data_IF_846973056178
#
_entry.id   IF_846973056178
#
_cell.length_a   1.000
_cell.length_b   1.000
_cell.length_c   1.000
_cell.angle_alpha   90.00
_cell.angle_beta   90.00
_cell.angle_gamma   90.00
#
_symmetry.space_group_name_H-M   'P 1'
#
loop_
_entity.id
_entity.type
_entity.pdbx_description
1 polymer ?
#
# COMPACT_ATOMS: atom_id res chain seq x y z
N UNK A 1 9.78 10.20 11.08
CA UNK A 1 10.50 8.95 10.18
C UNK A 1 10.27 8.84 8.64
N UNK A 2 11.17 8.53 8.27
CA UNK A 2 11.32 7.86 6.76
C UNK A 2 11.49 6.39 6.19
N UNK A 3 10.64 5.96 5.12
CA UNK A 3 10.58 4.94 4.61
C UNK A 3 12.41 4.88 3.92
N UNK A 4 12.97 3.39 4.02
CA UNK A 4 13.71 3.05 3.18
C UNK A 4 14.08 2.53 1.72
N UNK A 5 14.76 2.65 0.56
CA UNK A 5 14.44 2.30 -0.75
C UNK A 5 15.96 2.25 -1.11
N UNK A 6 15.92 0.91 -0.84
CA UNK A 6 17.61 0.30 -1.51
C UNK A 6 18.48 0.99 -0.39
N UNK A 7 19.38 1.34 -0.56
CA UNK A 7 19.96 2.17 1.13
C UNK A 7 20.07 3.73 1.64
N UNK A 8 18.69 4.17 0.40
CA UNK A 8 18.58 6.07 1.09
C UNK A 8 17.39 5.74 1.78
N UNK A 9 17.29 6.71 2.73
CA UNK A 9 15.86 7.03 3.65
C UNK A 9 15.51 7.76 2.31
N UNK A 10 13.92 7.89 2.50
CA UNK A 10 13.44 8.80 1.87
C UNK A 10 12.18 9.41 2.78
N UNK A 11 12.05 10.50 2.64
CA UNK A 11 11.14 11.43 3.83
C UNK A 11 10.58 12.75 2.94
N UNK A 12 10.82 12.61 1.63
CA UNK A 12 10.25 13.70 0.91
C UNK A 12 9.52 13.04 -0.72
N UNK A 13 7.99 13.46 -0.87
CA UNK A 13 7.60 13.07 -2.27
C UNK A 13 8.76 13.24 -3.65
N UNK A 14 9.30 14.33 -3.34
CA UNK A 14 10.23 14.79 -4.10
C UNK A 14 11.50 14.09 -4.35
N UNK A 15 11.58 13.26 -3.63
CA UNK A 15 12.83 12.26 -3.62
C UNK A 15 12.44 10.90 -4.36
N UNK A 16 11.34 10.45 -5.09
CA UNK A 16 11.11 9.58 -5.80
C UNK A 16 11.12 10.39 -7.36
N UNK A 17 11.29 9.01 -8.07
CA UNK A 17 11.26 9.65 -9.52
C UNK A 17 9.90 10.03 -10.21
N UNK A 18 10.00 11.07 -11.22
CA UNK A 18 9.06 11.54 -11.84
C UNK A 18 8.41 10.34 -12.39
N UNK A 19 6.54 10.47 -12.51
CA UNK A 19 5.66 9.85 -12.67
C UNK A 19 5.60 8.50 -11.91
N UNK A 20 6.14 8.26 -10.39
CA UNK A 20 5.66 7.08 -9.39
C UNK A 20 4.27 7.60 -9.24
N UNK A 21 3.39 6.84 -9.16
CA UNK A 21 2.10 6.32 -9.03
C UNK A 21 1.88 5.85 -7.42
N UNK A 22 3.30 5.11 -6.70
CA UNK A 22 3.04 4.48 -5.74
C UNK A 22 4.13 3.25 -5.83
N UNK A 23 4.29 2.73 -4.92
CA UNK A 23 5.17 1.73 -4.07
C UNK A 23 4.61 0.12 -3.40
N UNK A 24 4.74 -0.64 -3.57
CA UNK A 24 4.85 -2.05 -2.33
C UNK A 24 5.83 -1.71 -1.76
N UNK A 25 5.56 -2.12 -0.77
CA UNK A 25 6.52 -2.36 0.83
C UNK A 25 6.25 -3.00 1.73
N UNK A 26 7.59 -3.29 2.57
CA UNK A 26 7.52 -4.60 3.63
C UNK A 26 7.66 -3.76 5.22
N UNK A 27 6.68 -3.79 5.80
CA UNK A 27 6.84 -3.27 7.06
C UNK A 27 7.40 -4.78 7.86
N UNK A 28 8.36 -4.15 8.65
CA UNK A 28 8.83 -5.50 10.09
C UNK A 28 8.71 -4.84 11.21
N UNK A 29 8.28 -5.77 11.97
CA UNK A 29 8.21 -5.53 13.34
C UNK A 29 9.56 -6.42 13.91
N UNK A 30 10.26 -5.24 14.29
CA UNK A 30 11.93 -6.28 14.54
C UNK A 30 11.49 -7.04 15.83
N UNK A 31 10.88 -6.29 16.74
CA UNK A 31 11.08 -7.59 17.91
C UNK A 31 10.44 -8.87 18.14
N UNK A 32 9.42 -8.65 16.86
CA UNK A 32 8.98 -10.51 16.27
C UNK A 32 9.57 -11.02 15.04
N UNK A 33 10.27 -10.01 14.51
CA UNK A 33 10.88 -10.15 13.07
C UNK A 33 9.47 -10.72 11.89
N UNK A 34 8.22 -9.99 12.32
CA UNK A 34 7.04 -10.64 11.59
C UNK A 34 6.55 -9.41 10.65
N UNK A 35 6.29 -9.29 9.47
CA UNK A 35 6.67 -8.61 8.08
C UNK A 35 5.43 -8.95 7.88
N UNK A 36 4.83 -7.23 7.25
CA UNK A 36 3.57 -7.22 5.71
C UNK A 36 3.94 -6.73 4.76
N UNK A 37 3.47 -7.17 3.88
CA UNK A 37 3.74 -6.79 2.42
C UNK A 37 2.27 -6.21 2.15
N UNK A 38 2.50 -4.79 1.58
CA UNK A 38 1.25 -3.82 0.88
C UNK A 38 1.98 -3.04 -0.34
N UNK A 39 0.81 -2.68 -0.65
CA UNK A 39 0.62 -1.23 -1.01
C UNK A 39 0.53 0.09 -1.12
N UNK A 40 0.99 1.54 -1.27
CA UNK A 40 0.41 2.63 -1.07
C UNK A 40 0.83 3.27 -2.61
N UNK A 41 -0.65 4.77 -2.37
CA UNK A 41 -0.26 5.39 -3.50
C UNK A 41 0.02 6.48 -3.13
N UNK A 42 0.92 7.52 -3.59
CA UNK A 42 1.82 8.75 -3.62
C UNK A 42 0.75 10.05 -3.53
N UNK A 43 0.00 9.64 -4.53
CA UNK A 43 -1.31 11.02 -4.99
C UNK A 43 -2.43 10.29 -4.93
N UNK A 44 -3.71 10.66 -4.84
CA UNK A 44 -5.35 10.08 -4.46
C UNK A 44 -6.21 11.39 -5.49
N UNK A 45 -6.91 11.12 -6.41
CA UNK A 45 -7.62 11.87 -6.87
C UNK A 45 -8.65 12.02 -6.44
N UNK A 46 -9.56 13.20 -5.79
CA UNK A 46 -11.09 13.87 -4.91
C UNK A 46 -11.80 14.66 -6.06
N UNK A 47 -13.28 14.01 -5.62
CA UNK A 47 -13.86 14.61 -6.40
C UNK A 47 -14.34 16.06 -5.33
N UNK A 48 -13.98 17.67 -5.57
CA UNK A 48 -14.22 18.30 -4.89
C UNK A 48 -15.48 19.25 -5.27
N UNK A 49 -16.78 19.37 -4.74
CA UNK A 49 -17.63 20.24 -5.33
C UNK A 49 -17.43 21.69 -5.21
N UNK A 50 -17.61 21.80 -7.06
CA UNK A 50 -17.17 23.14 -7.22
C UNK A 50 -17.84 24.67 -6.32
N UNK A 51 -17.29 25.42 -5.68
CA UNK A 51 -17.78 26.49 -4.87
C UNK A 51 -18.93 27.57 -6.04
N UNK A 52 -19.44 28.07 -5.15
CA UNK A 52 -20.54 29.16 -6.41
C UNK A 52 -20.21 30.36 -6.60
N UNK A 53 -18.96 30.69 -5.87
CA UNK A 53 -17.92 31.64 -6.91
C UNK A 53 -17.20 30.99 -8.42
N UNK A 54 -16.49 30.22 -7.83
CA UNK A 54 -16.06 29.13 -9.27
C UNK A 54 -16.53 28.63 -10.36
N UNK A 55 -18.28 28.51 -10.02
CA UNK A 55 -19.39 28.50 -10.14
C UNK A 55 -19.70 29.59 -11.58
N UNK A 56 -20.02 30.51 -10.47
CA UNK A 56 -20.58 31.78 -11.21
C UNK A 56 -18.85 32.46 -12.67
N UNK A 57 -18.03 31.90 -12.31
CA UNK A 57 -16.81 32.49 -13.33
C UNK A 57 -16.88 31.47 -14.41
N UNK A 58 -17.59 30.10 -14.22
CA UNK A 58 -17.75 29.31 -14.96
C UNK A 58 -18.90 29.97 -16.21
N UNK A 59 -19.81 30.10 -16.06
CA UNK A 59 -20.97 30.98 -16.25
C UNK A 59 -21.01 31.10 -17.78
N UNK A 60 -19.83 31.60 -18.26
CA UNK A 60 -19.72 32.21 -19.48
C UNK A 60 -19.35 30.95 -20.80
N UNK A 61 -18.83 29.76 -19.84
CA UNK A 61 -18.79 28.42 -20.70
C UNK A 61 -19.88 27.86 -21.65
N UNK A 62 -19.87 27.59 -22.47
CA UNK A 62 -21.34 27.52 -23.31
C UNK A 62 -21.13 25.83 -23.09
N UNK A 63 -22.08 25.09 -22.66
CA UNK A 63 -22.26 23.49 -21.91
C UNK A 63 -22.73 23.09 -20.69
N UNK A 64 -23.34 22.04 -20.30
CA UNK A 64 -23.69 21.72 -19.05
C UNK A 64 -22.66 21.87 -17.85
N UNK A 65 -22.69 22.52 -16.99
CA UNK A 65 -22.04 23.11 -15.74
C UNK A 65 -21.21 21.62 -15.05
N UNK A 66 -19.77 21.77 -15.01
CA UNK A 66 -19.31 20.54 -13.78
C UNK A 66 -19.50 20.74 -12.76
N UNK A 67 -20.32 19.69 -11.90
CA UNK A 67 -20.61 19.76 -10.53
C UNK A 67 -19.50 20.22 -9.28
N UNK A 68 -18.80 19.12 -10.27
CA UNK A 68 -17.58 18.56 -8.85
C UNK A 68 -16.27 19.12 -10.30
N UNK A 69 -15.35 19.31 -9.83
CA UNK A 69 -14.00 19.05 -9.82
C UNK A 69 -12.72 18.14 -9.13
N UNK A 70 -11.99 17.53 -9.96
CA UNK A 70 -11.17 16.78 -9.68
C UNK A 70 -9.43 17.40 -8.93
N UNK A 71 -9.52 17.24 -8.00
CA UNK A 71 -8.06 17.56 -7.14
C UNK A 71 -7.68 16.72 -6.87
N UNK A 72 -6.24 16.92 -7.26
CA UNK A 72 -5.04 15.64 -6.88
C UNK A 72 -3.99 16.14 -5.49
N UNK A 73 -4.44 14.81 -4.59
CA UNK A 73 -4.00 15.29 -3.26
C UNK A 73 -3.06 14.44 -2.80
N UNK A 74 -2.12 14.94 -2.06
CA UNK A 74 -0.65 13.67 -1.60
C UNK A 74 -1.35 12.83 -0.32
N UNK A 75 -1.22 11.75 0.35
CA UNK A 75 -1.60 10.48 0.78
C UNK A 75 -0.67 11.20 1.85
N UNK A 76 -1.54 10.30 2.52
CA UNK A 76 -0.78 10.15 4.47
C UNK A 76 0.53 9.27 4.19
N UNK A 77 1.52 8.77 2.79
CA UNK A 77 2.35 8.24 2.85
C UNK A 77 3.33 7.78 3.86
N UNK A 78 4.00 9.08 4.22
CA UNK A 78 4.90 9.40 4.69
C UNK A 78 4.90 9.20 6.36
N UNK A 79 3.56 8.72 6.45
CA UNK A 79 3.05 8.07 8.18
C UNK A 79 2.76 7.39 8.19
N UNK A 80 2.66 6.35 7.15
CA UNK A 80 1.11 5.16 6.63
C UNK A 80 2.33 3.47 7.16
N UNK A 81 1.83 3.21 7.85
CA UNK A 81 2.09 1.66 8.37
C UNK A 81 1.23 0.76 8.22
N UNK A 82 0.59 0.75 6.88
CA UNK A 82 -0.49 -0.38 6.45
C UNK A 82 -1.54 -0.50 6.57
N UNK A 83 -2.57 -0.90 6.44
CA UNK A 83 -3.82 -1.14 7.25
C UNK A 83 -3.89 -2.49 8.06
N UNK A 84 -3.56 -3.08 8.66
CA UNK A 84 -3.57 -4.54 9.08
C UNK A 84 -3.58 -3.95 10.72
N UNK A 85 -4.41 -4.90 11.28
CA UNK A 85 -5.17 -4.53 12.68
C UNK A 85 -4.01 -4.29 13.82
N UNK A 86 -3.77 -5.65 13.58
CA UNK A 86 -2.55 -5.77 14.40
C UNK A 86 -1.30 -4.79 14.66
N UNK A 87 -1.09 -4.63 13.67
CA UNK A 87 0.07 -3.44 13.36
C UNK A 87 -0.37 -2.01 14.03
N UNK A 88 -1.66 -1.66 13.25
CA UNK A 88 -2.46 -0.74 14.29
C UNK A 88 -2.68 -0.47 15.58
N UNK A 89 -2.81 -1.79 16.29
CA UNK A 89 -2.75 -1.97 17.88
C UNK A 89 -1.14 -2.21 18.40
N UNK A 90 -0.41 -2.39 17.68
CA UNK A 90 1.03 -1.83 18.53
C UNK A 90 1.36 -0.50 17.81
N UNK A 91 1.07 0.34 16.91
CA UNK A 91 1.18 1.84 17.13
C UNK A 91 0.26 2.48 17.88
N UNK A 92 -0.71 2.23 18.34
CA UNK A 92 -1.70 3.05 18.99
C UNK A 92 -1.13 2.64 20.81
N UNK A 93 -0.04 1.32 21.16
CA UNK A 93 0.70 1.25 22.44
C UNK A 93 2.30 2.19 22.50
N UNK A 94 2.33 2.90 21.13
CA UNK A 94 3.57 3.95 21.04
C UNK A 94 4.47 3.25 20.13
N UNK A 95 3.93 1.71 20.36
CA UNK A 95 5.25 1.16 19.75
C UNK A 95 6.13 1.36 18.06
N UNK A 96 5.72 2.71 17.45
CA UNK A 96 6.40 3.16 16.42
C UNK A 96 7.67 3.03 15.82
N UNK A 97 8.46 2.84 16.99
CA UNK A 97 9.81 3.05 16.57
C UNK A 97 10.32 1.50 16.59
N UNK A 98 9.83 0.29 16.73
CA UNK A 98 9.56 -1.09 16.76
C UNK A 98 9.49 -1.06 15.19
N UNK A 99 8.96 -0.95 14.61
CA UNK A 99 8.80 -0.99 12.83
C UNK A 99 9.82 -0.22 12.14
N UNK A 100 10.17 -1.17 11.31
CA UNK A 100 11.19 -0.56 10.12
C UNK A 100 10.51 -1.13 8.60
N UNK A 101 10.30 0.52 7.91
CA UNK A 101 9.67 0.24 6.32
C UNK A 101 10.36 0.59 5.22
N UNK A 102 10.05 -0.46 4.34
CA UNK A 102 11.37 -1.00 3.19
C UNK A 102 10.42 -0.45 2.33
N UNK A 103 10.89 0.05 0.97
CA UNK A 103 10.32 0.34 -0.30
C UNK A 103 10.80 -1.11 -1.04
N UNK A 104 9.65 -1.96 -1.77
CA UNK A 104 10.18 -2.99 -2.63
C UNK A 104 10.68 -2.90 -3.72
N UNK A 105 9.49 -2.00 -4.13
CA UNK A 105 9.64 -1.72 -5.77
C UNK A 105 8.16 -0.10 -5.98
N UNK A 106 9.06 0.54 -6.70
CA UNK A 106 8.11 1.86 -7.14
C UNK A 106 7.36 1.15 -8.56
N UNK A 107 6.09 1.85 -8.78
CA UNK A 107 4.96 1.78 -9.70
C UNK A 107 4.77 3.11 -10.32
N UNK A 108 4.55 3.19 -11.83
CA UNK A 108 4.09 4.47 -12.72
C UNK A 108 2.79 4.50 -12.94
N UNK A 109 1.58 3.75 -12.18
CA UNK A 109 0.20 3.09 -12.38
C UNK A 109 -0.13 2.12 -11.49
N UNK A 110 -1.41 2.63 -11.16
CA UNK A 110 -2.76 1.64 -10.58
C UNK A 110 -2.32 0.25 -10.93
N UNK A 111 -1.91 -0.62 -11.96
CA UNK A 111 -2.39 -1.60 -12.51
C UNK A 111 -1.25 -2.09 -12.34
N UNK A 112 -0.09 -1.87 -12.38
CA UNK A 112 1.28 -2.56 -12.03
C UNK A 112 1.65 -2.58 -10.19
N UNK A 113 0.97 -1.86 -9.98
CA UNK A 113 1.29 -1.05 -8.47
C UNK A 113 0.49 -2.88 -7.73
N UNK A 114 -0.88 -2.57 -8.29
CA UNK A 114 -1.50 -3.89 -7.77
C UNK A 114 -0.86 -5.53 -8.00
N UNK A 115 0.04 -5.22 -9.31
CA UNK A 115 0.77 -6.47 -10.11
C UNK A 115 1.46 -6.95 -9.36
N UNK A 116 2.57 -5.79 -8.74
CA UNK A 116 3.72 -6.07 -7.91
C UNK A 116 3.25 -6.23 -6.37
N UNK A 117 2.43 -5.56 -6.08
CA UNK A 117 1.89 -6.24 -4.66
C UNK A 117 2.06 -7.80 -4.64
N UNK A 118 0.85 -8.19 -5.33
CA UNK A 118 0.40 -9.63 -5.69
C UNK A 118 1.43 -10.31 -5.81
N UNK A 119 2.63 -9.63 -6.54
CA UNK A 119 3.47 -11.01 -6.77
C UNK A 119 4.65 -10.87 -5.87
N UNK A 120 5.17 -10.35 -5.20
CA UNK A 120 6.06 -10.22 -3.76
C UNK A 120 5.28 -10.86 -2.85
N UNK A 121 3.52 -10.45 -2.14
CA UNK A 121 3.35 -11.57 -1.63
C UNK A 121 3.44 -13.19 -2.31
N UNK A 122 2.80 -13.52 -3.44
CA UNK A 122 3.58 -14.48 -3.56
C UNK A 122 4.56 -15.08 -3.38
N UNK A 123 5.74 -14.42 -3.49
CA UNK A 123 6.89 -14.93 -3.38
C UNK A 123 7.66 -15.39 -2.44
N UNK A 124 7.41 -14.05 -1.38
CA UNK A 124 7.76 -14.21 0.18
C UNK A 124 6.77 -15.30 0.38
N UNK A 125 5.65 -16.07 0.14
CA UNK A 125 4.65 -17.07 0.67
C UNK A 125 3.85 -16.50 1.76
N UNK A 126 3.40 -15.30 1.74
CA UNK A 126 2.97 -14.76 2.76
C UNK A 126 1.45 -15.03 3.71
N UNK A 127 0.59 -16.13 2.87
CA UNK A 127 -0.16 -16.70 3.87
C UNK A 127 0.25 -18.06 4.20
N UNK A 128 1.42 -18.52 3.22
CA UNK A 128 1.65 -20.16 3.63
C UNK A 128 2.89 -19.84 4.81
N UNK A 129 3.18 -18.79 5.73
CA UNK A 129 4.08 -18.39 6.69
C UNK A 129 3.46 -17.50 7.71
N UNK A 130 2.41 -17.67 8.26
CA UNK A 130 1.33 -17.24 8.97
C UNK A 130 2.72 -16.31 10.40
N UNK A 131 3.50 -17.34 10.44
CA UNK A 131 4.51 -16.63 11.41
C UNK A 131 5.54 -15.54 11.33
N UNK A 132 5.43 -15.42 9.75
CA UNK A 132 6.65 -14.91 9.54
C UNK A 132 5.88 -13.68 9.17
N UNK A 133 4.46 -13.60 8.65
CA UNK A 133 3.80 -12.19 8.30
C UNK A 133 2.26 -11.94 8.89
N UNK A 134 2.22 -10.87 8.90
CA UNK A 134 0.93 -10.47 9.30
C UNK A 134 -0.10 -10.25 7.83
N UNK A 135 0.59 -10.61 6.89
CA UNK A 135 -1.03 -10.89 6.10
C UNK A 135 -1.92 -11.95 6.10
N UNK A 136 -2.85 -11.50 6.17
CA UNK A 136 -4.55 -12.72 6.27
C UNK A 136 -4.79 -13.20 5.10
N UNK A 137 -4.87 -12.26 3.95
CA UNK A 137 -5.39 -12.35 2.80
C UNK A 137 -4.48 -11.79 1.23
N UNK A 138 -5.14 -12.38 0.31
CA UNK A 138 -4.32 -11.65 -1.10
C UNK A 138 -5.71 -11.08 -2.25
N UNK A 139 -5.55 -10.44 -2.54
CA UNK A 139 -6.98 -9.62 -2.94
C UNK A 139 -8.28 -9.69 -2.54
N UNK A 140 -8.31 -10.27 -1.14
CA UNK A 140 -9.59 -10.96 -0.78
C UNK A 140 -9.77 -12.12 -1.07
N UNK A 141 -9.30 -12.60 -1.98
CA UNK A 141 -9.52 -13.79 -2.44
C UNK A 141 -9.59 -15.14 -1.96
N UNK A 142 -7.86 -14.99 -1.64
CA UNK A 142 -6.85 -16.11 -0.44
C UNK A 142 -6.44 -15.50 0.29
N UNK A 143 -6.79 -16.67 1.64
CA UNK A 143 -6.62 -16.54 2.93
C UNK A 143 -5.82 -17.25 3.49
N UNK A 144 -5.06 -17.06 4.72
CA UNK A 144 -4.18 -17.84 5.04
C UNK A 144 -4.80 -19.29 5.94
N UNK A 145 -6.44 -19.08 6.32
CA UNK A 145 -6.99 -20.21 6.53
C UNK A 145 -7.03 -21.23 5.72
N UNK A 146 -6.82 -20.86 4.30
CA UNK A 146 -7.12 -21.75 3.25
C UNK A 146 -6.46 -22.73 3.20
N UNK A 147 -4.90 -22.11 3.52
CA UNK A 147 -3.62 -23.42 3.88
C UNK A 147 -3.83 -24.19 5.12
N UNK A 148 -4.35 -23.89 5.86
CA UNK A 148 -4.25 -24.70 7.53
C UNK A 148 -5.18 -25.34 7.42
N UNK A 149 -6.00 -25.91 6.00
CA UNK A 149 -7.33 -26.73 5.83
C UNK A 149 -6.95 -27.87 5.48
N UNK A 150 -5.58 -28.13 4.35
CA UNK A 150 -5.49 -28.56 3.40
C UNK A 150 -4.02 -29.13 4.23
N UNK A 151 -3.48 -30.96 4.05
CA UNK A 151 -2.54 -31.24 4.05
C UNK A 151 -1.70 -31.52 2.53
N UNK A 152 -1.39 -30.27 2.39
CA UNK A 152 -0.60 -29.89 1.46
C UNK A 152 0.57 -30.64 0.57
N UNK A 153 0.97 -31.67 1.88
CA UNK A 153 1.85 -32.72 1.98
C UNK A 153 1.78 -33.74 0.91
N UNK A 154 0.40 -33.75 0.07
CA UNK A 154 -0.20 -34.34 -0.39
C UNK A 154 -0.44 -34.08 -2.08
N UNK A 155 0.00 -32.65 -2.14
CA UNK A 155 -0.10 -31.91 -3.05
C UNK A 155 0.49 -30.97 -4.05
N UNK A 156 1.81 -31.07 -3.21
CA UNK A 156 2.96 -29.91 -3.19
C UNK A 156 4.14 -31.31 -3.96
N UNK A 157 4.00 -31.62 -5.67
CA UNK A 157 5.44 -31.90 -6.07
C UNK A 157 5.94 -30.53 -6.57
N UNK A 158 7.04 -30.73 -6.39
CA UNK A 158 8.09 -29.30 -6.36
C UNK A 158 7.68 -29.09 -8.14
N UNK A 159 7.60 -27.79 -8.05
CA UNK A 159 7.78 -27.59 -9.51
C UNK A 159 9.14 -27.79 -9.73
N UNK A 160 9.48 -28.63 -10.45
CA UNK A 160 11.13 -28.53 -11.55
C UNK A 160 11.37 -27.56 -12.26
#
# INVERSE_FOLDING_TARGET
MSWTYKTNKIGDVTQFPENTFGFVYLITHKPTNKSYIGKKVLYYTRKQKIGKRELQRLEKAVGRRPSYKLVVKESDWLNYYGSQKEIKNLLLEGKKDEFERTILKLSPNKKLLTYYEVKFQMIYQVLEKPDEFFNDNILGKFFTKDFEKTKFEDFLEPLE
#
